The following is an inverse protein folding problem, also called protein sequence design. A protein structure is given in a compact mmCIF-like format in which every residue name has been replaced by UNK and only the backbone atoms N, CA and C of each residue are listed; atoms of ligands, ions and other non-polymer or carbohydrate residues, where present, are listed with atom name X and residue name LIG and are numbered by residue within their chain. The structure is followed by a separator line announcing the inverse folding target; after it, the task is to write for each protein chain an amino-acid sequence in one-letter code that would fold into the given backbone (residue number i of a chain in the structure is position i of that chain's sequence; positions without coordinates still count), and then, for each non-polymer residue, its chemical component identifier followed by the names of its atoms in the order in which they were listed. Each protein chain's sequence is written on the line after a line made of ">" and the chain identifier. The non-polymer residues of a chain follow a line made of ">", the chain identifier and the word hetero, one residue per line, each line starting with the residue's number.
data_IF_898517657068
#
_entry.id   IF_898517657068
#
_cell.length_a   1.000
_cell.length_b   1.000
_cell.length_c   1.000
_cell.angle_alpha   90.00
_cell.angle_beta   90.00
_cell.angle_gamma   90.00
#
_symmetry.space_group_name_H-M   'P 1'
#
loop_
_entity.id
_entity.type
_entity.pdbx_description
1 polymer ?
#
# COMPACT_ATOMS: atom_id res chain seq x y z
N UNK A 1 -20.53 -9.30 1.86
CA UNK A 1 -21.12 -8.83 2.94
C UNK A 1 -20.39 -7.41 3.85
N UNK A 2 -20.96 -6.64 4.62
CA UNK A 2 -19.94 -5.54 4.73
C UNK A 2 -18.79 -6.05 5.77
N UNK A 3 -18.59 -7.10 5.79
CA UNK A 3 -17.58 -7.68 6.57
C UNK A 3 -16.34 -8.09 6.02
N UNK A 4 -17.22 -8.74 4.85
CA UNK A 4 -16.04 -8.86 3.41
C UNK A 4 -15.09 -7.71 2.88
N UNK A 5 -15.74 -6.76 3.25
CA UNK A 5 -15.30 -4.92 2.73
C UNK A 5 -13.55 -4.78 3.11
N UNK A 6 -14.31 -5.26 4.57
CA UNK A 6 -13.34 -4.78 5.87
C UNK A 6 -11.92 -5.69 5.59
N UNK A 7 -12.43 -6.63 5.56
CA UNK A 7 -11.20 -7.89 5.12
C UNK A 7 -10.52 -7.89 3.49
N UNK A 8 -11.04 -7.08 3.21
CA UNK A 8 -10.76 -7.37 1.41
C UNK A 8 -9.28 -5.89 1.40
N UNK A 9 -10.15 -4.69 2.04
CA UNK A 9 -9.26 -3.57 2.64
C UNK A 9 -8.37 -3.76 3.60
N UNK A 10 -7.66 -4.47 4.25
CA UNK A 10 -6.92 -4.85 5.21
C UNK A 10 -6.20 -6.05 4.45
N UNK A 11 -6.68 -7.20 3.60
CA UNK A 11 -5.50 -7.45 2.75
C UNK A 11 -4.60 -6.30 1.54
N UNK A 12 -5.70 -5.76 0.92
CA UNK A 12 -5.21 -5.21 -0.07
C UNK A 12 -4.49 -4.11 0.39
N UNK A 13 -4.04 -3.61 1.83
CA UNK A 13 -3.04 -3.07 2.52
C UNK A 13 -1.95 -3.64 2.36
N UNK A 14 -1.87 -4.30 3.27
CA UNK A 14 -0.94 -5.65 3.39
C UNK A 14 -0.36 -6.13 1.93
N UNK A 15 -0.96 -6.06 1.07
CA UNK A 15 -0.48 -6.52 -0.17
C UNK A 15 0.51 -5.66 -0.92
N UNK A 16 -0.06 -4.03 -0.63
CA UNK A 16 0.72 -3.27 -0.98
C UNK A 16 2.18 -3.01 -0.53
N UNK A 17 1.84 -2.68 0.99
CA UNK A 17 2.88 -2.82 2.24
C UNK A 17 3.91 -3.75 1.36
N UNK A 18 3.83 -4.99 1.42
CA UNK A 18 4.47 -5.86 1.19
C UNK A 18 5.41 -5.48 -0.35
N UNK A 19 4.35 -5.13 -1.64
CA UNK A 19 5.26 -4.56 -2.70
C UNK A 19 6.08 -3.69 -2.74
N UNK A 20 5.48 -2.65 -1.75
CA UNK A 20 7.40 -1.46 -1.64
C UNK A 20 8.04 -2.07 -1.03
N UNK A 21 7.82 -3.03 -0.43
CA UNK A 21 9.23 -3.73 0.78
C UNK A 21 10.17 -4.31 -0.50
N UNK A 22 9.35 -5.06 -1.56
CA UNK A 22 9.91 -5.80 -2.53
C UNK A 22 11.07 -4.93 -3.34
N UNK A 23 9.82 -3.67 -3.40
CA UNK A 23 10.98 -2.42 -4.64
C UNK A 23 11.75 -1.72 -3.59
N UNK A 24 11.55 -1.55 -2.26
CA UNK A 24 12.74 -0.54 -1.79
C UNK A 24 14.46 -1.69 -1.59
N UNK A 25 13.84 -3.15 -1.87
CA UNK A 25 14.88 -4.00 -1.40
C UNK A 25 15.35 -4.56 -2.50
N UNK A 26 14.69 -4.32 -3.95
CA UNK A 26 15.29 -4.40 -5.32
C UNK A 26 16.23 -3.09 -5.81
N UNK A 27 15.29 -2.15 -5.35
CA UNK A 27 15.91 -0.74 -5.88
C UNK A 27 17.49 -0.31 -4.99
N UNK A 28 17.47 -0.71 -4.09
CA UNK A 28 18.99 -0.95 -3.20
C UNK A 28 19.90 -1.63 -3.79
N UNK A 29 20.11 -2.34 -4.54
CA UNK A 29 21.01 -3.07 -5.66
C UNK A 29 21.43 -2.17 -6.74
N UNK A 30 19.91 -1.60 -7.48
CA UNK A 30 20.73 -0.86 -8.80
C UNK A 30 21.52 0.33 -8.85
N UNK A 31 22.39 -0.01 -10.14
CA UNK A 31 23.66 1.15 -10.15
C UNK A 31 23.38 2.36 -10.51
N UNK A 32 21.66 2.60 -10.98
CA UNK A 32 21.35 3.99 -11.31
C UNK A 32 20.29 4.03 -10.09
N UNK A 33 21.02 5.61 -9.52
CA UNK A 33 20.51 5.95 -8.36
C UNK A 33 19.56 7.14 -8.72
N UNK A 34 19.23 7.48 -9.76
CA UNK A 34 17.56 8.57 -10.05
C UNK A 34 16.90 8.02 -9.93
N UNK A 35 16.82 6.11 -10.99
CA UNK A 35 15.74 5.30 -11.41
C UNK A 35 15.00 4.86 -9.65
N UNK A 36 16.13 4.56 -9.28
CA UNK A 36 16.07 4.05 -7.70
C UNK A 36 15.28 4.95 -7.03
N UNK A 37 15.42 6.16 -6.73
CA UNK A 37 15.06 6.81 -6.14
C UNK A 37 13.53 7.30 -6.38
N UNK A 38 13.16 7.43 -7.94
CA UNK A 38 12.05 7.49 -8.72
C UNK A 38 10.78 6.77 -8.52
N UNK A 39 11.38 5.06 -8.36
CA UNK A 39 10.80 4.39 -8.62
C UNK A 39 10.32 3.55 -6.82
N UNK A 40 11.30 4.33 -5.90
CA UNK A 40 10.24 3.88 -4.65
C UNK A 40 10.03 5.01 -4.04
N UNK A 41 9.96 6.17 -4.34
CA UNK A 41 8.89 7.56 -4.52
C UNK A 41 7.55 7.29 -4.96
N UNK A 42 7.53 6.68 -5.91
CA UNK A 42 6.54 6.20 -6.66
C UNK A 42 5.38 5.00 -5.84
N UNK A 43 6.23 4.43 -5.70
CA UNK A 43 6.31 3.19 -4.29
C UNK A 43 5.39 3.89 -3.07
N UNK A 44 5.79 4.61 -2.07
CA UNK A 44 5.57 5.38 -1.28
C UNK A 44 4.21 5.85 -1.48
N UNK A 45 3.80 7.02 -2.81
CA UNK A 45 2.47 7.23 -2.76
C UNK A 45 1.63 6.62 -3.13
N UNK A 46 2.06 5.15 -4.12
CA UNK A 46 1.18 3.91 -3.89
C UNK A 46 0.42 3.93 -2.46
N UNK A 47 1.63 3.58 -1.73
CA UNK A 47 1.08 3.45 -0.38
C UNK A 47 0.89 4.15 0.30
N UNK A 48 0.11 5.33 0.62
CA UNK A 48 0.29 6.45 1.05
C UNK A 48 -2.05 6.26 0.35
N UNK A 49 -1.42 6.49 -0.93
CA UNK A 49 -2.82 6.24 -1.28
C UNK A 49 -3.88 5.18 -0.79
N UNK A 50 -3.04 4.13 -0.84
CA UNK A 50 -3.71 2.56 -0.38
C UNK A 50 -4.03 2.62 1.04
N UNK A 51 -3.35 3.43 1.99
CA UNK A 51 -3.29 3.61 3.45
C UNK A 51 -4.74 4.43 3.47
N UNK A 52 -4.87 5.54 2.62
CA UNK A 52 -5.85 6.50 2.63
C UNK A 52 -7.27 5.69 2.26
N UNK A 53 -7.63 4.86 1.29
CA UNK A 53 -8.61 4.26 0.76
C UNK A 53 -9.35 3.09 2.01
N UNK A 54 -7.98 2.44 2.73
CA UNK A 54 -8.12 1.75 3.48
C UNK A 54 -8.79 2.32 4.48
N UNK A 55 -8.56 3.30 5.50
CA UNK A 55 -8.91 4.17 6.02
C UNK A 55 -10.64 4.23 5.99
N UNK A 56 -10.70 5.03 4.79
CA UNK A 56 -11.81 4.96 4.73
C UNK A 56 -13.12 4.30 4.60
N UNK A 57 -11.97 3.08 4.03
CA UNK A 57 -13.33 1.60 4.07
C UNK A 57 -13.27 1.29 5.04
N UNK A 58 -12.40 0.82 6.17
CA UNK A 58 -12.48 1.26 7.51
C UNK A 58 -13.76 1.35 7.86
N UNK A 59 -13.84 3.10 8.21
CA UNK A 59 -14.87 4.02 9.01
C UNK A 59 -16.03 3.43 8.60
N UNK A 60 -16.33 3.47 7.25
CA UNK A 60 -17.57 2.81 6.72
C UNK A 60 -17.71 1.53 7.27
N UNK A 61 -16.86 0.63 7.08
CA UNK A 61 -17.33 -0.89 7.90
C UNK A 61 -17.61 -0.82 9.18
N UNK A 62 -16.55 -0.10 10.28
CA UNK A 62 -16.65 0.22 11.73
C UNK A 62 -18.37 0.80 12.22
N UNK A 63 -18.38 2.01 11.47
CA UNK A 63 -19.86 2.92 11.20
C UNK A 63 -20.85 1.52 10.91
N UNK A 64 -21.21 0.52 10.64
CA UNK A 64 -21.65 -0.23 10.46
C UNK A 64 -22.07 -1.74 10.88
N UNK A 65 -21.18 -1.74 11.67
CA UNK A 65 -20.82 -3.18 13.15
C UNK A 65 -21.76 -3.21 13.31
#
# INVERSE_FOLDING_TARGET
>A
SITDAGVGALCARTAVRGALLNVKINAGGLNDQEFAKEIVSRGNEIDEKAEALEIEIMEIVEGRL
#
